data_IF_984906386833
#
_entry.id   IF_984906386833
#
_cell.length_a   1.000
_cell.length_b   1.000
_cell.length_c   1.000
_cell.angle_alpha   90.00
_cell.angle_beta   90.00
_cell.angle_gamma   90.00
#
_symmetry.space_group_name_H-M   'P 1'
#
loop_
_entity.id
_entity.type
_entity.pdbx_description
1 polymer ?
#
# COMPACT_ATOMS: atom_id res chain seq x y z
N UNK A 1 0.29 -10.73 -14.91
CA UNK A 1 1.09 -10.70 -13.48
C UNK A 1 1.19 -12.36 -13.10
N UNK A 2 1.89 -12.82 -12.49
CA UNK A 2 1.59 -14.30 -11.48
C UNK A 2 1.26 -14.06 -10.00
N UNK A 3 0.48 -15.14 -9.73
CA UNK A 3 -0.11 -15.21 -8.43
C UNK A 3 0.88 -14.53 -7.46
N UNK A 4 2.61 -14.78 -6.95
CA UNK A 4 3.48 -14.51 -6.29
C UNK A 4 3.37 -13.02 -6.32
N UNK A 5 3.73 -12.36 -7.65
CA UNK A 5 3.57 -10.98 -7.63
C UNK A 5 2.71 -9.90 -7.28
N UNK A 6 1.37 -10.99 -7.56
CA UNK A 6 0.30 -9.92 -7.03
C UNK A 6 0.33 -10.05 -5.42
N UNK A 7 0.79 -11.07 -4.77
CA UNK A 7 0.91 -11.09 -3.46
C UNK A 7 2.23 -10.22 -2.54
N UNK A 8 3.11 -10.67 -3.44
CA UNK A 8 4.14 -9.20 -3.21
C UNK A 8 3.80 -8.32 -3.41
N UNK A 9 3.19 -7.64 -4.24
CA UNK A 9 2.74 -5.98 -4.77
C UNK A 9 1.63 -5.89 -3.12
N UNK A 10 0.29 -6.63 -2.89
CA UNK A 10 -0.18 -6.20 -1.62
C UNK A 10 0.40 -6.37 -0.51
N UNK A 11 1.52 -7.59 -0.21
CA UNK A 11 2.41 -7.32 0.68
C UNK A 11 3.12 -5.90 0.89
N UNK A 12 4.04 -5.42 0.14
CA UNK A 12 4.59 -4.27 0.29
C UNK A 12 3.80 -2.79 0.36
N UNK A 13 2.38 -2.96 -0.07
CA UNK A 13 1.70 -2.24 -0.13
C UNK A 13 0.61 -1.89 1.58
N UNK A 14 0.65 -3.20 1.86
CA UNK A 14 0.57 -3.33 2.93
C UNK A 14 1.23 -2.69 4.82
N UNK A 15 2.40 -3.06 3.84
CA UNK A 15 3.61 -2.97 5.06
C UNK A 15 4.16 -1.73 5.29
N UNK A 16 3.97 -1.15 3.98
CA UNK A 16 3.86 0.57 3.77
C UNK A 16 3.25 1.32 4.74
N UNK A 17 1.85 1.18 4.12
CA UNK A 17 1.07 1.37 4.62
C UNK A 17 1.08 1.58 6.22
N UNK A 18 1.33 0.47 6.75
CA UNK A 18 1.32 0.16 8.59
C UNK A 18 2.48 1.37 8.98
N UNK A 19 3.23 1.12 8.00
CA UNK A 19 4.53 2.42 8.73
C UNK A 19 4.28 3.20 8.85
N UNK A 20 3.40 4.20 8.09
CA UNK A 20 2.75 5.36 7.79
C UNK A 20 1.79 5.46 9.10
N UNK A 21 0.72 4.61 9.03
CA UNK A 21 0.29 4.77 10.31
C UNK A 21 0.79 4.55 11.55
N UNK A 22 2.06 3.72 11.80
CA UNK A 22 2.56 4.04 13.27
C UNK A 22 2.98 4.76 13.37
N UNK A 23 4.14 5.78 12.36
CA UNK A 23 4.59 6.93 12.24
C UNK A 23 3.89 8.12 12.73
N UNK A 24 2.12 8.38 12.59
CA UNK A 24 1.43 9.11 13.23
C UNK A 24 0.53 8.41 13.93
N UNK A 25 0.94 7.14 14.66
CA UNK A 25 0.15 7.16 15.84
C UNK A 25 1.02 7.85 16.71
N UNK A 26 0.21 7.87 18.55
CA UNK A 26 0.30 8.00 19.83
C UNK A 26 0.74 7.40 20.39
N UNK A 27 2.04 6.95 20.30
CA UNK A 27 2.61 5.72 20.72
C UNK A 27 3.30 5.66 22.22
N UNK A 28 3.33 6.94 22.98
CA UNK A 28 3.00 6.98 24.16
C UNK A 28 1.52 6.41 24.63
N UNK A 29 0.26 7.07 24.22
CA UNK A 29 -0.71 6.63 24.55
C UNK A 29 -0.72 4.97 24.39
N UNK A 30 -0.71 4.65 23.13
CA UNK A 30 -1.47 3.41 22.82
C UNK A 30 -0.49 2.50 23.54
N UNK A 31 0.78 2.91 23.94
CA UNK A 31 1.71 1.70 24.76
C UNK A 31 2.63 1.04 24.25
N UNK A 32 3.57 -0.05 24.84
CA UNK A 32 4.53 -0.32 24.51
C UNK A 32 3.87 -1.62 23.54
N UNK A 33 2.82 -2.70 24.63
CA UNK A 33 2.59 -3.65 23.93
C UNK A 33 2.01 -3.66 22.51
N UNK A 34 1.02 -2.56 22.40
CA UNK A 34 0.75 -2.21 20.70
C UNK A 34 1.46 -1.95 20.01
N UNK A 35 2.70 -0.81 20.51
CA UNK A 35 3.72 -0.84 19.35
C UNK A 35 4.62 -2.27 18.97
N UNK A 36 4.83 -3.09 19.67
CA UNK A 36 5.39 -3.91 19.69
C UNK A 36 4.63 -5.42 18.73
N UNK A 37 3.48 -5.62 19.16
CA UNK A 37 2.68 -6.58 18.12
C UNK A 37 2.48 -5.54 16.84
N UNK A 38 2.24 -4.87 16.36
CA UNK A 38 2.09 -4.13 15.46
C UNK A 38 3.53 -3.95 14.52
N UNK A 39 4.93 -3.76 14.83
CA UNK A 39 6.04 -4.39 14.55
C UNK A 39 6.46 -5.57 14.18
N UNK A 40 5.81 -6.57 15.35
CA UNK A 40 5.92 -7.87 14.34
C UNK A 40 5.06 -8.07 14.01
N UNK A 41 3.70 -7.83 13.44
CA UNK A 41 2.68 -7.68 12.50
C UNK A 41 3.41 -7.60 11.02
N UNK A 42 3.89 -6.17 11.15
CA UNK A 42 4.96 -6.10 9.96
C UNK A 42 6.45 -6.50 9.30
N UNK A 43 6.89 -7.05 10.61
CA UNK A 43 8.09 -8.05 10.36
C UNK A 43 7.16 -9.27 9.58
N UNK A 44 6.59 -9.72 9.66
CA UNK A 44 6.25 -11.32 9.44
C UNK A 44 5.36 -10.85 7.72
N UNK A 45 5.27 -9.67 7.59
CA UNK A 45 4.63 -9.23 6.12
C UNK A 45 5.89 -8.77 5.31
N UNK A 46 6.44 -8.36 5.90
CA UNK A 46 7.93 -8.11 5.24
C UNK A 46 8.93 -9.24 5.35
N UNK A 47 9.22 -10.39 6.24
CA UNK A 47 9.30 -11.60 5.72
C UNK A 47 8.47 -12.66 4.30
N UNK A 48 7.20 -11.98 4.59
CA UNK A 48 7.07 -13.12 3.48
C UNK A 48 7.03 -12.48 2.35
N UNK A 49 7.25 -10.91 2.20
CA UNK A 49 7.69 -9.98 0.96
C UNK A 49 9.19 -10.92 0.37
N UNK A 50 9.84 -11.04 1.50
CA UNK A 50 11.25 -11.00 1.51
C UNK A 50 11.26 -12.52 0.56
N UNK A 51 10.67 -13.73 0.69
CA UNK A 51 10.74 -14.62 0.41
C UNK A 51 10.10 -15.04 -0.65
N UNK A 52 9.40 -14.08 -1.61
CA UNK A 52 8.66 -13.71 -2.94
C UNK A 52 9.90 -13.22 -3.86
N UNK A 53 10.73 -12.80 -3.21
CA UNK A 53 11.92 -11.76 -4.23
C UNK A 53 13.32 -11.99 -3.50
N UNK A 54 13.54 -12.63 -2.55
CA UNK A 54 14.82 -12.95 -2.09
C UNK A 54 16.04 -13.86 -3.20
N UNK A 55 14.92 -14.58 -3.94
CA UNK A 55 16.10 -14.99 -5.25
C UNK A 55 16.82 -14.39 -6.06
N UNK A 56 16.18 -13.67 -6.53
CA UNK A 56 16.75 -12.26 -7.29
C UNK A 56 18.32 -11.89 -6.58
N UNK A 57 18.40 -11.76 -5.35
CA UNK A 57 19.76 -11.36 -4.93
C UNK A 57 20.72 -12.03 -4.93
N UNK A 58 20.82 -13.67 -5.51
CA UNK A 58 21.74 -14.69 -5.69
C UNK A 58 21.52 -15.01 -7.03
N UNK A 59 20.63 -14.69 -7.94
CA UNK A 59 20.35 -15.02 -9.06
C UNK A 59 21.21 -14.40 -10.07
N UNK A 60 22.42 -14.84 -11.00
CA UNK A 60 23.16 -14.01 -11.74
C UNK A 60 21.85 -13.63 -13.27
N UNK A 61 21.34 -13.85 -13.54
CA UNK A 61 20.82 -13.31 -14.38
C UNK A 61 19.15 -12.35 -13.87
N UNK A 62 19.08 -11.93 -12.22
CA UNK A 62 18.20 -11.10 -12.16
C UNK A 62 18.55 -9.62 -12.65
N UNK A 63 17.60 -9.13 -12.66
CA UNK A 63 18.13 -7.37 -13.13
C UNK A 63 18.30 -6.41 -11.78
N UNK A 64 19.02 -5.47 -12.28
CA UNK A 64 19.32 -4.75 -11.17
C UNK A 64 18.19 -3.99 -10.56
N UNK A 65 17.08 -4.02 -10.98
CA UNK A 65 15.57 -3.62 -10.45
C UNK A 65 15.64 -4.42 -9.60
N UNK A 66 14.95 -5.43 -9.73
CA UNK A 66 14.76 -7.27 -8.88
C UNK A 66 15.35 -7.03 -7.82
N UNK A 67 16.73 -7.07 -8.05
CA UNK A 67 17.71 -6.87 -6.47
C UNK A 67 18.03 -5.25 -5.73
N UNK A 68 17.61 -4.29 -6.71
CA UNK A 68 17.22 -3.19 -5.64
C UNK A 68 16.07 -3.14 -4.72
N UNK A 69 14.62 -4.02 -5.92
CA UNK A 69 13.68 -4.12 -4.46
C UNK A 69 14.01 -5.39 -3.76
N UNK A 70 14.58 -6.47 -3.86
CA UNK A 70 14.55 -7.34 -2.62
C UNK A 70 15.74 -6.38 -1.82
N UNK A 71 16.96 -5.72 -2.16
CA UNK A 71 17.46 -4.97 -0.79
C UNK A 71 16.54 -3.53 -0.15
N UNK A 72 16.13 -3.49 -0.67
CA UNK A 72 14.83 -2.36 -0.38
C UNK A 72 14.12 -2.96 0.68
N UNK A 73 13.37 -4.77 0.48
CA UNK A 73 12.31 -5.10 1.16
C UNK A 73 13.45 -6.01 2.65
N UNK A 74 14.84 -5.65 2.17
CA UNK A 74 15.28 -6.55 3.39
C UNK A 74 15.70 -5.58 3.92
N UNK A 75 15.98 -4.04 3.69
CA UNK A 75 15.88 -2.98 4.44
C UNK A 75 14.96 -2.53 5.31
N UNK A 76 13.79 -2.86 4.31
CA UNK A 76 12.68 -2.14 5.48
C UNK A 76 12.29 -3.70 6.43
N UNK A 77 12.57 -4.48 6.44
CA UNK A 77 12.51 -5.61 7.58
C UNK A 77 13.43 -5.79 8.19
N UNK A 78 14.55 -4.99 8.53
CA UNK A 78 15.50 -5.10 9.44
C UNK A 78 15.48 -3.43 10.08
N UNK A 79 14.57 -2.47 9.36
CA UNK A 79 13.62 -1.22 10.35
C UNK A 79 12.73 -1.56 11.64
N UNK A 80 12.04 -2.92 10.48
CA UNK A 80 10.81 -2.75 11.71
C UNK A 80 11.24 -4.00 12.31
N UNK A 81 12.40 -4.46 12.85
CA UNK A 81 13.00 -5.59 13.19
C UNK A 81 13.63 -4.96 14.53
N UNK A 82 14.40 -3.48 14.24
CA UNK A 82 14.71 -2.95 15.12
C UNK A 82 13.76 -2.15 15.96
N UNK A 83 12.43 -1.53 14.71
CA UNK A 83 11.48 -1.42 15.56
C UNK A 83 10.42 -2.25 16.87
N UNK A 84 10.47 -3.12 16.52
CA UNK A 84 9.85 -4.16 17.17
C UNK A 84 10.51 -4.58 18.28
N UNK A 85 11.77 -4.86 18.32
CA UNK A 85 12.37 -4.91 19.29
C UNK A 85 12.77 -3.65 20.45
N UNK A 86 13.06 -2.69 19.79
CA UNK A 86 12.79 -1.51 20.74
C UNK A 86 11.65 -0.75 21.24
N UNK A 87 10.62 -0.92 20.26
CA UNK A 87 9.10 -0.54 21.05
C UNK A 87 8.82 -0.44 22.20
N UNK A 88 8.80 0.15 22.87
CA UNK A 88 8.45 0.64 24.70
C UNK A 88 9.16 0.87 25.58
N UNK A 89 11.31 0.55 24.58
CA UNK A 89 11.88 0.64 25.46
C UNK A 89 12.04 2.24 25.76
N UNK A 90 12.85 2.63 26.35
CA UNK A 90 13.49 4.10 27.26
C UNK A 90 15.04 4.20 26.03
N UNK A 91 14.27 4.11 24.38
CA UNK A 91 15.49 4.01 23.63
C UNK A 91 14.11 5.16 22.50
N UNK A 92 13.98 5.96 22.83
CA UNK A 92 13.01 6.61 21.52
C UNK A 92 13.78 6.63 20.02
N UNK A 93 14.88 7.13 19.93
CA UNK A 93 15.55 7.11 18.94
C UNK A 93 16.39 6.00 17.86
N UNK A 94 16.10 5.01 18.59
CA UNK A 94 16.09 3.55 18.35
C UNK A 94 15.01 3.44 17.06
N UNK A 95 14.00 3.46 18.21
CA UNK A 95 12.71 3.27 17.78
C UNK A 95 12.30 3.80 16.50
N UNK A 96 12.78 5.52 16.30
CA UNK A 96 12.36 6.19 15.54
C UNK A 96 13.04 5.68 14.01
N UNK A 97 14.39 5.52 14.09
CA UNK A 97 15.21 4.99 13.65
C UNK A 97 14.64 4.31 12.66
N UNK A 98 14.29 3.21 13.06
CA UNK A 98 13.71 2.16 12.87
C UNK A 98 12.50 1.84 12.03
N UNK A 99 11.76 2.80 12.40
CA UNK A 99 10.30 3.59 11.54
C UNK A 99 11.21 4.23 10.72
N UNK A 100 12.23 4.76 10.46
CA UNK A 100 12.43 5.90 9.88
C UNK A 100 13.18 4.73 8.21
N UNK A 101 14.25 3.63 9.20
CA UNK A 101 14.72 3.10 7.58
C UNK A 101 13.46 2.27 7.47
N UNK A 102 12.33 1.77 7.97
CA UNK A 102 11.12 0.96 7.54
C UNK A 102 10.53 1.60 6.52
N UNK A 103 10.50 3.12 6.49
CA UNK A 103 9.38 4.09 5.52
C UNK A 103 10.33 3.90 4.50
N UNK A 104 11.50 4.03 4.50
CA UNK A 104 12.45 4.42 3.35
C UNK A 104 12.57 3.26 2.42
N UNK A 105 12.85 1.74 2.91
CA UNK A 105 13.11 0.28 2.55
C UNK A 105 11.85 -0.07 2.07
N UNK A 106 10.31 0.61 2.60
CA UNK A 106 8.77 -0.28 2.21
C UNK A 106 8.55 0.92 0.99
N UNK A 107 9.28 1.82 1.22
CA UNK A 107 8.88 3.62 -0.15
C UNK A 107 9.68 2.76 -1.12
N UNK A 108 11.12 2.84 -0.94
CA UNK A 108 11.34 2.20 -2.17
C UNK A 108 10.82 0.87 -2.81
N UNK A 109 10.52 -0.03 -2.22
CA UNK A 109 10.42 -1.64 -2.73
C UNK A 109 8.59 -1.06 -3.24
N UNK A 110 8.05 -0.18 -2.65
CA UNK A 110 6.45 -0.03 -3.44
C UNK A 110 6.59 0.75 -4.54
N UNK A 111 7.98 1.72 -4.52
CA UNK A 111 8.10 2.16 -5.93
C UNK A 111 8.64 1.12 -7.17
N UNK A 112 9.51 0.31 -6.72
CA UNK A 112 10.28 -0.62 -7.44
C UNK A 112 9.29 -1.33 -8.06
N UNK A 113 8.70 -1.45 -7.64
CA UNK A 113 7.58 -2.78 -7.88
C UNK A 113 6.36 -2.38 -8.63
N UNK A 114 5.83 -1.05 -8.96
CA UNK A 114 5.35 -0.51 -9.53
C UNK A 114 5.80 -0.14 -11.11
N UNK A 115 7.14 -0.33 -10.74
CA UNK A 115 8.41 0.17 -12.28
C UNK A 115 8.48 -0.89 -12.76
N UNK A 116 8.73 -2.12 -11.93
CA UNK A 116 8.82 -3.89 -12.98
C UNK A 116 7.46 -3.76 -13.55
N UNK A 117 6.21 -3.18 -13.28
CA UNK A 117 4.84 -3.38 -13.96
C UNK A 117 4.79 -2.53 -14.65
N UNK A 118 5.27 -1.59 -14.94
CA UNK A 118 5.72 -0.22 -16.19
C UNK A 118 6.09 -1.38 -17.37
N UNK A 119 7.12 -2.05 -17.16
CA UNK A 119 7.41 -2.30 -18.16
C UNK A 119 6.70 -3.57 -18.60
N UNK A 120 5.88 -4.28 -18.61
CA UNK A 120 4.71 -4.66 -18.96
C UNK A 120 2.86 -4.01 -19.38
N UNK A 121 3.26 -2.74 -19.32
CA UNK A 121 2.01 -1.51 -19.14
C UNK A 121 1.81 -0.77 -20.26
N UNK A 122 2.89 -1.08 -21.02
CA UNK A 122 2.77 -0.54 -22.52
C UNK A 122 1.80 0.91 -22.87
N UNK A 123 2.20 1.85 -22.37
CA UNK A 123 1.54 3.37 -22.35
C UNK A 123 1.13 3.99 -21.19
N UNK A 124 1.26 3.38 -19.87
CA UNK A 124 0.66 4.16 -18.95
C UNK A 124 2.15 5.25 -18.32
N UNK A 125 1.83 6.07 -18.32
CA UNK A 125 2.91 6.93 -17.37
C UNK A 125 3.50 6.80 -16.19
N UNK A 126 5.33 6.09 -16.37
CA UNK A 126 5.16 5.73 -15.16
C UNK A 126 5.15 6.40 -13.44
N UNK A 127 5.17 7.76 -13.46
CA UNK A 127 4.77 8.33 -12.53
C UNK A 127 3.13 7.79 -12.08
N UNK A 128 2.28 7.30 -13.05
CA UNK A 128 1.19 7.17 -12.25
C UNK A 128 0.64 6.02 -11.87
N UNK A 129 1.44 5.07 -12.28
CA UNK A 129 1.45 3.77 -11.63
C UNK A 129 2.34 3.87 -10.23
N UNK A 130 3.35 4.37 -10.00
CA UNK A 130 3.93 4.90 -8.75
C UNK A 130 3.15 5.46 -7.78
N UNK A 131 2.13 6.47 -8.19
CA UNK A 131 1.25 6.88 -7.53
C UNK A 131 0.14 6.15 -7.27
N UNK A 132 -0.28 5.34 -7.92
CA UNK A 132 -1.46 4.32 -7.82
C UNK A 132 -0.79 3.88 -6.54
N UNK A 133 0.51 3.15 -7.08
CA UNK A 133 1.05 2.14 -5.76
C UNK A 133 0.83 2.68 -4.43
N UNK A 134 1.48 3.76 -4.27
CA UNK A 134 1.58 4.57 -3.09
C UNK A 134 0.12 4.54 -2.25
N UNK A 135 -0.84 5.49 -3.51
CA UNK A 135 -2.05 5.74 -2.70
C UNK A 135 -2.55 4.46 -2.39
N UNK A 136 -2.77 3.20 -3.50
CA UNK A 136 -3.04 2.04 -2.44
C UNK A 136 -2.44 1.46 -1.54
N UNK A 137 -1.52 1.78 -1.14
CA UNK A 137 -0.31 1.38 0.17
C UNK A 137 -1.07 2.35 1.38
N UNK A 138 -1.34 3.55 1.00
CA UNK A 138 -1.90 4.35 2.21
C UNK A 138 -3.45 3.64 2.40
N UNK A 139 -4.23 3.57 1.31
CA UNK A 139 -6.05 3.13 1.80
C UNK A 139 -5.41 2.07 2.45
N UNK A 140 -4.89 0.97 1.92
CA UNK A 140 -5.09 -0.39 2.63
C UNK A 140 -4.62 -0.98 4.12
N UNK A 141 -3.23 0.11 4.68
CA UNK A 141 -2.55 0.64 5.37
C UNK A 141 -3.60 1.32 7.00
N UNK A 142 -4.24 2.79 6.26
CA UNK A 142 -5.30 3.31 7.55
C UNK A 142 -6.11 2.32 7.58
N UNK A 143 -6.55 1.49 6.51
CA UNK A 143 -7.95 1.04 6.82
C UNK A 143 -7.91 -0.09 7.47
N UNK A 144 -6.60 -1.08 7.18
CA UNK A 144 -5.98 -2.30 7.79
C UNK A 144 -5.91 -1.80 9.31
N UNK A 145 -5.06 -0.65 9.62
CA UNK A 145 -4.31 -0.40 11.01
C UNK A 145 -5.80 0.32 11.81
N UNK A 146 -6.17 0.85 10.99
CA UNK A 146 -7.60 1.58 11.65
C UNK A 146 -8.32 0.33 12.60
N UNK A 147 -8.79 -0.68 11.72
CA UNK A 147 -9.62 -1.75 12.29
C UNK A 147 -8.45 -2.31 13.30
N UNK A 148 -6.87 -2.66 13.39
CA UNK A 148 -6.49 -3.27 14.22
C UNK A 148 -6.31 -2.27 15.60
N UNK A 149 -6.18 -0.87 14.93
CA UNK A 149 -6.60 -0.44 16.37
C UNK A 149 -7.96 -0.35 17.18
N UNK A 150 -8.96 -0.08 16.18
CA UNK A 150 -10.29 -0.06 16.57
C UNK A 150 -10.67 -2.04 17.40
N UNK A 151 -10.22 -2.81 17.49
CA UNK A 151 -9.99 -3.86 18.16
C UNK A 151 -9.17 -3.72 19.44
N UNK A 152 -8.00 -3.09 19.42
CA UNK A 152 -7.25 -2.56 20.94
C UNK A 152 -7.83 -2.28 21.39
N UNK A 153 -8.75 -1.38 21.30
CA UNK A 153 -9.82 -0.47 22.10
C UNK A 153 -10.60 -1.45 22.77
N UNK A 154 -11.33 -2.33 22.09
CA UNK A 154 -11.43 -3.56 22.88
C UNK A 154 -11.11 -4.31 24.12
N UNK A 155 -9.72 -4.62 23.99
CA UNK A 155 -8.71 -4.98 25.41
C UNK A 155 -8.04 -4.19 26.00
N UNK A 156 -8.16 -2.89 25.87
CA UNK A 156 -7.41 -1.99 26.61
C UNK A 156 -8.37 -1.11 26.96
N UNK A 157 -9.42 -0.98 28.09
CA UNK A 157 -10.36 -0.23 28.36
C UNK A 157 -9.84 1.15 28.95
N UNK A 158 -10.41 2.42 28.27
CA UNK A 158 -9.97 3.66 29.23
C UNK A 158 -9.32 4.08 28.13
N UNK A 159 -8.61 4.05 27.06
CA UNK A 159 -7.74 4.48 26.19
C UNK A 159 -9.31 5.77 25.05
N UNK A 160 -8.66 6.75 25.16
CA UNK A 160 -8.53 8.02 24.99
C UNK A 160 -9.22 7.95 23.52
N UNK A 161 -10.57 7.91 22.55
CA UNK A 161 -11.06 8.13 21.28
C UNK A 161 -10.36 9.29 20.39
N UNK A 162 -10.01 9.93 21.20
CA UNK A 162 -8.70 10.86 20.41
C UNK A 162 -7.50 10.64 19.71
N UNK A 163 -7.04 9.24 20.48
CA UNK A 163 -5.83 8.42 19.55
C UNK A 163 -6.24 7.77 18.06
N UNK A 164 -7.53 6.84 17.90
CA UNK A 164 -8.14 6.36 17.30
C UNK A 164 -8.87 7.44 15.64
N UNK A 165 -9.54 8.73 16.50
CA UNK A 165 -9.49 9.67 15.41
C UNK A 165 -8.54 10.38 15.04
N UNK A 166 -6.93 10.72 15.61
CA UNK A 166 -5.93 10.99 14.92
C UNK A 166 -5.49 10.55 14.15
N UNK A 167 -5.26 8.78 14.24
CA UNK A 167 -4.78 7.76 13.46
C UNK A 167 -5.47 8.01 12.14
N UNK A 168 -7.21 8.01 12.39
CA UNK A 168 -8.17 7.80 11.19
C UNK A 168 -7.77 8.95 10.29
N UNK A 169 -7.84 10.42 11.00
CA UNK A 169 -8.09 11.42 10.53
C UNK A 169 -7.80 11.63 8.90
N UNK A 170 -6.37 11.23 8.59
CA UNK A 170 -5.94 11.29 7.39
C UNK A 170 -6.56 10.73 6.33
N UNK A 171 -7.04 9.62 6.65
CA UNK A 171 -8.36 8.90 5.79
C UNK A 171 -8.67 9.63 4.61
N UNK A 172 -9.46 10.22 4.78
CA UNK A 172 -10.30 10.92 3.90
C UNK A 172 -9.36 11.63 2.89
N UNK A 173 -8.90 12.18 3.20
CA UNK A 173 -7.52 12.87 2.08
C UNK A 173 -7.51 11.48 1.45
N UNK A 174 -6.35 10.44 2.21
CA UNK A 174 -5.72 9.38 1.36
C UNK A 174 -6.98 8.70 0.28
N UNK A 175 -8.11 8.59 1.02
CA UNK A 175 -9.23 8.56 -0.06
C UNK A 175 -9.61 9.03 -1.44
N UNK A 176 -9.80 10.47 -0.89
CA UNK A 176 -9.96 11.58 -2.11
C UNK A 176 -8.41 11.54 -3.01
N UNK A 177 -7.14 11.65 -2.58
CA UNK A 177 -5.99 11.16 -3.17
C UNK A 177 -6.14 9.81 -4.24
N UNK A 178 -6.59 8.79 -3.78
CA UNK A 178 -6.91 7.37 -4.44
C UNK A 178 -7.91 7.75 -5.63
N UNK A 179 -8.80 8.11 -5.52
CA UNK A 179 -9.75 8.19 -6.11
C UNK A 179 -9.75 9.59 -7.39
N UNK A 180 -8.75 10.36 -7.16
CA UNK A 180 -7.92 11.49 -8.20
C UNK A 180 -6.74 10.69 -8.72
N UNK A 181 -5.96 9.65 -8.52
CA UNK A 181 -5.33 9.24 -9.13
C UNK A 181 -6.17 8.09 -10.27
N UNK A 182 -6.39 7.29 -9.43
CA UNK A 182 -7.40 6.37 -10.53
C UNK A 182 -8.50 6.66 -11.51
N UNK A 183 -9.20 8.42 -11.10
CA UNK A 183 -9.52 8.65 -11.71
C UNK A 183 -8.95 9.64 -13.45
N UNK A 184 -7.69 9.51 -13.01
CA UNK A 184 -6.69 10.18 -13.73
C UNK A 184 -6.24 9.52 -14.93
N UNK A 185 -5.94 7.70 -14.47
CA UNK A 185 -5.41 6.52 -14.64
C UNK A 185 -6.70 5.67 -15.77
N UNK A 186 -7.95 5.92 -15.12
CA UNK A 186 -8.92 5.78 -16.40
C UNK A 186 -9.24 6.80 -17.28
N UNK A 187 -8.66 7.98 -17.17
CA UNK A 187 -8.96 9.00 -17.97
C UNK A 187 -8.17 8.74 -19.39
N UNK A 188 -6.93 8.30 -18.77
CA UNK A 188 -5.72 8.45 -19.62
C UNK A 188 -5.54 7.04 -20.23
N UNK A 189 -6.02 5.96 -19.94
CA UNK A 189 -5.73 4.96 -20.44
C UNK A 189 -7.26 4.33 -21.30
N UNK A 190 -8.61 5.60 -21.15
CA UNK A 190 -9.69 5.27 -21.24
C UNK A 190 -9.44 4.69 -23.02
N UNK A 191 -8.80 5.25 -24.03
CA UNK A 191 -8.58 4.90 -25.53
C UNK A 191 -8.28 3.50 -25.70
N UNK A 192 -7.36 2.96 -24.74
CA UNK A 192 -7.08 1.34 -24.38
C UNK A 192 -7.71 0.88 -24.30
N UNK A 193 -8.66 1.28 -23.12
CA UNK A 193 -9.75 0.43 -22.65
C UNK A 193 -11.02 0.05 -23.82
N UNK A 194 -11.17 0.96 -25.03
CA UNK A 194 -12.11 1.14 -26.12
C UNK A 194 -11.07 0.91 -27.17
N UNK A 195 -9.96 -0.29 -26.98
CA UNK A 195 -9.80 -0.80 -28.17
C UNK A 195 -9.27 -0.20 -29.11
N UNK A 196 -8.46 1.18 -29.01
CA UNK A 196 -7.44 1.85 -30.05
C UNK A 196 -8.55 2.32 -30.80
N UNK A 197 -9.70 1.92 -31.37
CA UNK A 197 -10.43 2.64 -32.76
C UNK A 197 -12.08 2.95 -32.32
N UNK A 198 -12.34 3.84 -32.14
CA UNK A 198 -13.16 4.40 -31.78
C UNK A 198 -13.31 5.74 -31.41
N UNK A 199 -14.67 6.64 -31.28
CA UNK A 199 -15.18 7.51 -30.57
C UNK A 199 -15.83 6.66 -29.10
N UNK A 200 -16.22 7.37 -28.57
CA UNK A 200 -17.19 6.81 -28.01
C UNK A 200 -18.46 6.43 -28.16
N UNK A 201 -18.74 7.41 -29.30
CA UNK A 201 -20.00 7.08 -29.88
C UNK A 201 -19.67 5.67 -31.08
N UNK A 202 -18.84 5.67 -31.56
CA UNK A 202 -18.52 4.44 -32.49
C UNK A 202 -19.11 3.02 -31.51
N UNK A 203 -18.66 2.90 -30.33
CA UNK A 203 -18.57 1.99 -29.20
C UNK A 203 -19.99 1.80 -28.87
N UNK A 204 -20.84 3.27 -28.67
CA UNK A 204 -21.95 3.18 -28.50
C UNK A 204 -23.31 2.64 -29.46
N UNK A 205 -22.38 2.76 -30.61
CA UNK A 205 -22.94 2.72 -32.07
C UNK A 205 -23.02 0.95 -31.73
N UNK A 206 -21.80 0.66 -31.80
CA UNK A 206 -21.65 -0.93 -32.25
C UNK A 206 -21.84 -1.85 -30.99
N UNK A 207 -22.43 -1.41 -29.38
CA UNK A 207 -22.63 -2.09 -28.81
C UNK A 207 -23.05 -1.55 -27.32
N UNK A 208 -24.55 -1.25 -28.13
CA UNK A 208 -25.63 -0.18 -27.32
C UNK A 208 -25.97 -1.27 -26.02
N UNK A 209 -26.49 -2.42 -25.32
CA UNK A 209 -26.45 -3.37 -24.76
C UNK A 209 -25.57 -2.86 -23.41
N UNK A 210 -23.98 -2.73 -24.11
CA UNK A 210 -22.98 -3.15 -22.92
C UNK A 210 -22.79 -1.49 -22.31
N UNK A 211 -23.31 -0.84 -23.07
CA UNK A 211 -23.48 1.01 -22.42
C UNK A 211 -24.63 0.84 -20.92
N UNK A 212 -25.72 0.37 -21.47
CA UNK A 212 -26.73 0.12 -20.32
C UNK A 212 -26.62 -0.67 -19.35
N UNK A 213 -25.63 -1.93 -19.26
CA UNK A 213 -25.14 -2.17 -18.26
C UNK A 213 -23.93 -2.01 -17.59
N UNK A 214 -23.35 -1.32 -18.14
CA UNK A 214 -22.37 0.18 -17.06
C UNK A 214 -23.00 0.79 -16.30
N UNK A 215 -24.34 2.01 -17.01
CA UNK A 215 -24.65 2.17 -16.33
C UNK A 215 -25.87 1.95 -15.20
N UNK A 216 -26.06 0.35 -15.69
CA UNK A 216 -27.24 0.37 -14.91
C UNK A 216 -26.74 -0.54 -13.65
N UNK A 217 -25.55 -0.92 -13.54
CA UNK A 217 -23.84 -1.13 -12.41
C UNK A 217 -24.10 -0.21 -11.74
N UNK A 218 -23.42 0.78 -12.34
CA UNK A 218 -23.31 2.26 -11.20
C UNK A 218 -24.85 3.05 -11.12
N UNK A 219 -26.27 2.66 -11.44
CA UNK A 219 -27.03 2.70 -11.09
C UNK A 219 -28.00 2.23 -9.72
N UNK A 220 -27.23 1.13 -9.67
CA UNK A 220 -27.49 0.19 -9.07
C UNK A 220 -26.84 -0.08 -7.74
N UNK A 221 -26.00 0.77 -7.41
CA UNK A 221 -25.15 0.80 -6.45
C UNK A 221 -26.39 2.15 -5.46
N UNK A 222 -26.55 1.36 -4.65
CA UNK A 222 -27.48 1.85 -3.66
C UNK A 222 -26.19 2.96 -2.73
N UNK A 223 -26.77 4.59 -3.22
CA UNK A 223 -25.81 5.52 -2.41
C UNK A 223 -26.33 5.75 -0.63
N UNK A 224 -25.95 5.02 0.09
CA UNK A 224 -26.48 4.77 1.41
C UNK A 224 -25.15 5.62 2.09
#
# INVERSE_FOLDING_TARGET
MSLGQVSLVFLLQMALGGVVTELLGDRAALGPKYAKVSGWILAALLGLAMSLCAGALWDADATLNERWLALSVMAGAAGVLVYASFAGWDKPALELSGLVLALLGCGAAVGLSAGIGVAAAGGSPAWMLVAGAYTSALVLGFNTWGMILGHWYLVAPGLPIKHLARMVAPLPWVLLAKTVVSGAALWLGWSTVLGGEGSLSDLLARHPGRVIDVVNIAARVPVG
#
